data_IF_829019453636
#
_entry.id   IF_829019453636
#
_cell.length_a   1.000
_cell.length_b   1.000
_cell.length_c   1.000
_cell.angle_alpha   90.00
_cell.angle_beta   90.00
_cell.angle_gamma   90.00
#
_symmetry.space_group_name_H-M   'P 1'
#
loop_
_entity.id
_entity.type
_entity.pdbx_description
1 polymer ?
#
# COMPACT_ATOMS: atom_id res chain seq x y z
N UNK A 1 23.84 -10.12 -8.35
CA UNK A 1 22.70 -10.45 -7.67
C UNK A 1 23.55 -9.97 -6.04
N UNK A 2 22.81 -8.72 -5.94
CA UNK A 2 23.52 -7.93 -4.42
C UNK A 2 23.02 -9.40 -3.20
N UNK A 3 24.03 -9.63 -2.84
CA UNK A 3 24.16 -10.57 -1.66
C UNK A 3 22.83 -10.17 -0.65
N UNK A 4 21.66 -10.19 -0.16
CA UNK A 4 21.41 -9.94 1.33
C UNK A 4 22.18 -9.53 2.53
N UNK A 5 22.43 -8.50 2.72
CA UNK A 5 23.53 -8.65 4.19
C UNK A 5 22.86 -8.67 5.11
N UNK A 6 23.07 -9.78 5.43
CA UNK A 6 22.35 -10.27 6.85
C UNK A 6 22.65 -9.55 7.93
N UNK A 7 23.84 -8.86 7.95
CA UNK A 7 24.23 -7.65 9.01
C UNK A 7 23.19 -6.52 9.43
N UNK A 8 22.95 -6.16 8.36
CA UNK A 8 22.43 -4.83 7.78
C UNK A 8 21.09 -4.55 7.90
N UNK A 9 20.56 -5.99 7.42
CA UNK A 9 18.97 -6.76 7.64
C UNK A 9 18.92 -6.40 8.91
N UNK A 10 19.70 -7.58 9.69
CA UNK A 10 19.57 -7.32 11.22
C UNK A 10 19.39 -5.95 12.05
N UNK A 11 19.81 -4.90 11.81
CA UNK A 11 20.18 -3.60 12.24
C UNK A 11 19.21 -2.88 11.70
N UNK A 12 18.35 -3.52 10.77
CA UNK A 12 16.73 -2.55 9.89
C UNK A 12 15.86 -3.20 10.60
N UNK A 13 15.97 -4.06 11.13
CA UNK A 13 14.68 -4.99 11.70
C UNK A 13 14.05 -4.37 12.54
N UNK A 14 14.62 -3.87 13.02
CA UNK A 14 13.58 -3.11 15.11
C UNK A 14 13.08 -2.04 14.48
N UNK A 15 13.37 -0.50 13.34
CA UNK A 15 12.70 0.13 13.22
C UNK A 15 11.71 -0.62 12.06
N UNK A 16 11.65 -1.80 11.16
CA UNK A 16 10.85 -1.70 10.09
C UNK A 16 9.69 -2.57 11.20
N UNK A 17 10.12 -3.53 12.38
CA UNK A 17 9.24 -3.86 12.59
C UNK A 17 8.32 -2.91 13.74
N UNK A 18 8.65 -1.80 13.95
CA UNK A 18 7.98 -0.70 14.32
C UNK A 18 6.98 -0.05 13.66
N UNK A 19 7.21 -0.22 12.30
CA UNK A 19 6.61 0.45 10.90
C UNK A 19 5.82 -0.37 11.32
N UNK A 20 5.54 -1.91 11.02
CA UNK A 20 5.06 -3.06 10.91
C UNK A 20 3.63 -2.68 12.17
N UNK A 21 4.20 -2.66 13.32
CA UNK A 21 3.46 -2.15 14.14
C UNK A 21 2.32 -1.60 14.15
N UNK A 22 3.24 -0.27 14.02
CA UNK A 22 1.99 0.94 13.75
C UNK A 22 1.10 0.86 12.36
N UNK A 23 1.03 -0.07 10.92
CA UNK A 23 0.75 -0.49 10.38
C UNK A 23 -0.69 -1.32 10.80
N UNK A 24 -0.40 -2.56 11.49
CA UNK A 24 -1.36 -3.47 12.02
C UNK A 24 -2.20 -3.05 13.09
N UNK A 25 -1.81 -1.72 13.90
CA UNK A 25 -2.55 -0.89 14.73
C UNK A 25 -3.85 -0.15 14.21
N UNK A 26 -3.57 0.70 12.69
CA UNK A 26 -4.29 1.17 11.66
C UNK A 26 -5.33 0.35 11.13
N UNK A 27 -4.60 -1.11 10.85
CA UNK A 27 -5.70 -1.90 10.23
C UNK A 27 -6.29 -2.80 11.36
N UNK A 28 -6.47 -2.82 12.43
CA UNK A 28 -7.37 -3.00 13.58
C UNK A 28 -7.97 -2.13 13.90
N UNK A 29 -8.08 -0.76 14.31
CA UNK A 29 -8.67 0.27 13.97
C UNK A 29 -9.86 0.57 13.26
N UNK A 30 -9.36 0.11 11.82
CA UNK A 30 -10.06 -0.14 10.69
C UNK A 30 -11.23 -1.25 11.30
N UNK A 31 -10.70 -2.58 11.23
CA UNK A 31 -11.62 -3.40 11.67
C UNK A 31 -12.84 -3.18 12.88
N UNK A 32 -12.04 -2.48 13.43
CA UNK A 32 -12.73 -2.46 15.01
C UNK A 32 -13.95 -1.78 14.70
N UNK A 33 -13.72 -0.15 14.01
CA UNK A 33 -15.19 0.90 13.89
C UNK A 33 -15.82 0.76 12.88
N UNK A 34 -14.95 -0.33 11.69
CA UNK A 34 -16.03 -0.90 10.13
C UNK A 34 -16.73 0.27 9.26
N UNK A 35 -16.13 1.30 9.58
CA UNK A 35 -16.70 2.46 8.56
C UNK A 35 -15.78 2.44 7.45
N UNK A 36 -16.46 3.09 6.07
CA UNK A 36 -15.90 3.08 5.37
C UNK A 36 -15.04 4.45 5.11
N UNK A 37 -14.93 5.43 6.16
CA UNK A 37 -14.36 6.54 5.73
C UNK A 37 -13.01 6.51 6.68
N UNK A 38 -12.91 5.58 7.51
CA UNK A 38 -11.77 4.91 8.33
C UNK A 38 -10.77 4.34 7.72
N UNK A 39 -11.62 3.44 6.43
CA UNK A 39 -10.22 2.71 5.37
C UNK A 39 -9.94 3.77 4.11
N UNK A 40 -11.09 4.48 3.78
CA UNK A 40 -10.38 5.66 3.24
C UNK A 40 -9.55 6.46 3.18
N UNK A 41 -9.16 7.17 4.53
CA UNK A 41 -8.68 7.33 5.50
C UNK A 41 -7.07 7.38 5.83
N UNK A 42 -7.07 5.75 5.97
CA UNK A 42 -6.14 5.04 6.62
C UNK A 42 -5.49 4.64 4.86
N UNK A 43 -5.98 4.25 3.87
CA UNK A 43 -5.60 4.13 2.84
C UNK A 43 -5.11 4.94 1.71
N UNK A 44 -5.37 6.06 2.02
CA UNK A 44 -5.11 7.87 1.64
C UNK A 44 -3.88 8.26 1.94
N UNK A 45 -4.16 7.89 3.41
CA UNK A 45 -2.99 8.71 4.78
C UNK A 45 -1.62 7.25 3.67
N UNK A 46 -1.44 6.00 3.76
CA UNK A 46 -0.77 5.19 3.43
C UNK A 46 -0.03 5.47 2.10
N UNK A 47 -0.93 5.67 0.87
CA UNK A 47 -0.31 5.91 -0.49
C UNK A 47 0.09 7.43 -0.42
N UNK A 48 -0.40 8.57 0.19
CA UNK A 48 0.30 9.75 0.15
C UNK A 48 1.97 9.50 1.19
N UNK A 49 2.30 8.46 2.37
CA UNK A 49 3.36 8.49 2.56
C UNK A 49 3.93 7.96 1.91
N UNK A 50 3.35 6.46 0.81
CA UNK A 50 4.07 6.45 -0.56
C UNK A 50 4.96 7.12 -1.69
N UNK A 51 3.72 8.28 -1.85
CA UNK A 51 4.56 9.29 -2.68
C UNK A 51 5.73 10.33 -2.12
N UNK A 52 5.38 10.48 -1.06
CA UNK A 52 6.15 11.43 -0.32
C UNK A 52 7.94 10.77 -0.44
N UNK A 53 7.76 9.71 -0.12
CA UNK A 53 8.72 8.72 0.03
C UNK A 53 9.43 8.00 -1.47
N UNK A 54 8.94 7.90 -2.29
CA UNK A 54 8.40 7.34 -3.91
C UNK A 54 10.19 7.69 -4.30
N UNK A 55 10.56 8.81 -3.72
CA UNK A 55 12.22 8.90 -4.46
C UNK A 55 13.39 9.23 -3.82
N UNK A 56 13.21 8.71 -2.22
CA UNK A 56 13.97 8.64 -1.38
C UNK A 56 14.23 6.91 -1.63
N UNK A 57 15.71 6.90 -1.80
CA UNK A 57 16.22 5.64 -1.70
C UNK A 57 17.12 5.42 -0.44
N UNK A 58 17.05 4.40 -0.20
CA UNK A 58 17.66 3.42 0.80
C UNK A 58 18.27 2.30 0.72
N UNK A 59 19.40 2.21 1.52
CA UNK A 59 19.98 0.93 1.55
C UNK A 59 19.51 -0.37 2.26
N UNK A 60 18.48 -0.87 2.27
CA UNK A 60 18.15 -2.23 2.83
C UNK A 60 18.52 -3.30 2.66
N UNK A 61 19.14 -4.07 3.38
CA UNK A 61 20.03 -4.94 3.84
C UNK A 61 20.76 -4.98 2.64
N UNK A 62 21.31 -4.04 2.12
CA UNK A 62 22.64 -4.38 0.96
C UNK A 62 21.69 -4.00 -0.62
N UNK A 63 20.62 -3.72 -0.12
CA UNK A 63 19.32 -3.23 -1.48
C UNK A 63 19.33 -2.10 -1.68
N UNK A 64 18.94 -1.68 -3.04
CA UNK A 64 18.47 -0.44 -3.09
C UNK A 64 17.23 -0.29 -3.17
N UNK A 65 16.19 0.51 -1.91
CA UNK A 65 15.27 0.42 -1.47
C UNK A 65 14.12 1.28 -1.54
N UNK A 66 12.88 1.84 -1.66
CA UNK A 66 11.90 2.62 -1.45
C UNK A 66 10.79 2.62 0.05
N UNK A 67 11.38 3.30 0.64
CA UNK A 67 10.84 3.26 2.37
C UNK A 67 9.71 3.79 2.26
N UNK A 68 8.94 4.03 1.07
CA UNK A 68 7.49 4.41 0.98
C UNK A 68 6.65 3.02 0.22
N UNK A 69 7.52 1.89 0.15
CA UNK A 69 6.71 0.85 -0.38
C UNK A 69 6.06 0.47 0.86
N UNK A 70 6.62 -0.08 2.15
CA UNK A 70 5.79 -0.45 3.33
C UNK A 70 4.35 0.03 3.26
N UNK A 71 4.25 1.21 3.29
CA UNK A 71 2.73 1.94 2.97
C UNK A 71 2.01 1.68 2.37
N UNK A 72 2.77 1.57 0.90
CA UNK A 72 1.92 1.30 -0.27
C UNK A 72 1.54 -0.66 0.19
N UNK A 73 1.70 -1.17 0.88
CA UNK A 73 1.51 -2.59 0.88
C UNK A 73 0.50 -2.60 1.82
N UNK A 74 0.50 -1.83 2.75
CA UNK A 74 -0.75 -1.39 3.95
C UNK A 74 -1.67 -0.84 3.79
N UNK A 75 -1.52 -0.05 2.62
CA UNK A 75 -2.58 0.46 1.81
C UNK A 75 -3.39 -0.74 0.95
N UNK A 76 -2.62 -1.43 0.16
CA UNK A 76 -3.13 -2.97 -0.33
C UNK A 76 -4.36 -3.78 0.86
N UNK A 77 -3.59 -3.97 1.74
CA UNK A 77 -3.60 -4.91 2.60
C UNK A 77 -4.88 -4.05 3.43
N UNK A 78 -5.19 -2.96 3.51
CA UNK A 78 -6.00 -2.51 3.93
C UNK A 78 -7.62 -2.86 3.38
N UNK A 79 -7.23 -2.54 1.05
CA UNK A 79 -8.05 -2.78 0.70
C UNK A 79 -8.84 -4.23 0.57
N UNK A 80 -7.57 -4.96 1.12
CA UNK A 80 -7.87 -6.11 0.77
C UNK A 80 -8.64 -6.48 2.19
N UNK A 81 -8.79 -6.18 3.53
CA UNK A 81 -9.30 -6.31 4.28
C UNK A 81 -10.71 -5.32 4.37
N UNK A 82 -10.78 -4.40 3.85
CA UNK A 82 -12.16 -3.93 3.80
C UNK A 82 -12.91 -4.89 2.48
N UNK A 83 -12.66 -5.56 1.71
CA UNK A 83 -13.07 -6.33 0.80
C UNK A 83 -13.35 -7.69 1.54
N UNK A 84 -12.94 -8.45 2.46
CA UNK A 84 -13.15 -9.32 3.62
C UNK A 84 -14.06 -8.99 4.48
N UNK A 85 -14.27 -7.25 5.24
CA UNK A 85 -15.23 -7.66 6.22
C UNK A 85 -16.80 -6.53 5.52
N UNK A 86 -16.40 -5.32 4.18
CA UNK A 86 -17.49 -5.15 3.94
C UNK A 86 -17.95 -5.09 2.70
N UNK A 87 -17.29 -6.28 2.03
CA UNK A 87 -17.40 -6.34 0.38
C UNK A 87 -17.15 -5.94 -0.81
N UNK A 88 -16.95 -6.52 -1.82
CA UNK A 88 -16.79 -5.63 -3.07
C UNK A 88 -17.23 -4.56 -3.35
N UNK A 89 -19.10 -3.87 -2.89
CA UNK A 89 -18.87 -2.77 -3.35
C UNK A 89 -18.28 -1.64 -2.64
N UNK A 90 -18.18 -1.91 -1.10
CA UNK A 90 -17.93 -0.84 -0.07
C UNK A 90 -16.31 -0.50 -0.93
N UNK A 91 -15.63 -1.48 -0.60
CA UNK A 91 -14.37 -2.22 -1.64
C UNK A 91 -14.06 -0.97 -2.44
N UNK A 92 -15.18 -0.96 -3.67
CA UNK A 92 -14.79 -0.43 -4.91
C UNK A 92 -15.02 1.11 -4.60
N UNK A 93 -15.89 1.69 -4.06
CA UNK A 93 -16.19 2.94 -3.81
C UNK A 93 -14.70 3.61 -2.77
N UNK A 94 -14.62 2.33 -1.45
CA UNK A 94 -13.12 3.18 -0.74
C UNK A 94 -11.89 3.48 -2.32
N UNK A 95 -12.06 2.53 -2.90
CA UNK A 95 -10.82 2.62 -3.96
C UNK A 95 -11.00 4.01 -4.87
N UNK A 96 -12.42 3.68 -5.45
CA UNK A 96 -12.20 5.60 -5.95
C UNK A 96 -12.21 6.47 -5.41
N UNK A 97 -12.26 6.51 -4.08
CA UNK A 97 -12.32 7.97 -3.40
C UNK A 97 -11.10 8.26 -3.10
N UNK A 98 -10.21 6.90 -2.84
CA UNK A 98 -8.47 7.09 -2.90
C UNK A 98 -7.78 7.63 -4.22
N UNK A 99 -8.26 7.59 -4.66
CA UNK A 99 -7.71 7.63 -6.40
C UNK A 99 -7.94 8.94 -6.50
N UNK A 100 -9.66 8.94 -6.26
CA UNK A 100 -9.85 10.91 -6.78
C UNK A 100 -9.16 11.82 -5.67
N UNK A 101 -8.63 11.57 -4.41
CA UNK A 101 -7.84 11.88 -3.56
C UNK A 101 -6.59 12.04 -4.04
N UNK A 102 -6.19 11.30 -4.45
CA UNK A 102 -4.54 10.88 -5.24
C UNK A 102 -4.48 12.02 -6.57
N UNK A 103 -5.57 12.11 -6.91
CA UNK A 103 -6.09 12.63 -8.77
C UNK A 103 -5.51 14.73 -8.29
N UNK A 104 -6.69 14.62 -7.05
CA UNK A 104 -6.67 16.06 -6.61
C UNK A 104 -5.21 16.50 -6.07
N UNK A 105 -4.51 15.73 -4.82
CA UNK A 105 -3.04 15.59 -4.66
C UNK A 105 -2.42 15.90 -6.12
N UNK A 106 -1.93 14.90 -6.99
CA UNK A 106 -1.71 15.46 -8.23
C UNK A 106 -1.52 16.80 -8.83
N UNK A 107 -2.84 16.88 -8.84
CA UNK A 107 -2.93 18.26 -9.48
C UNK A 107 -2.54 19.61 -8.51
N UNK A 108 -2.58 19.36 -6.99
CA UNK A 108 -1.97 20.18 -6.19
C UNK A 108 -0.59 20.61 -6.34
N UNK A 109 -0.05 19.76 -6.54
CA UNK A 109 1.40 19.39 -6.23
C UNK A 109 2.27 19.89 -7.98
N UNK A 110 1.45 19.52 -8.94
CA UNK A 110 1.69 20.04 -10.22
C UNK A 110 1.47 21.62 -9.86
N UNK A 111 0.62 22.40 -9.35
CA UNK A 111 0.32 23.49 -9.16
C UNK A 111 1.46 24.21 -8.76
N UNK A 112 1.72 23.81 -7.53
CA UNK A 112 3.00 24.38 -6.38
C UNK A 112 3.91 24.02 -7.47
N UNK A 113 4.68 23.24 -8.40
CA UNK A 113 5.78 23.40 -9.06
C UNK A 113 5.86 24.61 -10.35
N UNK A 114 4.59 24.91 -10.83
CA UNK A 114 4.58 26.13 -11.45
C UNK A 114 4.24 27.65 -11.73
N UNK A 115 4.29 27.69 -9.46
CA UNK A 115 4.44 29.20 -9.21
C UNK A 115 5.96 29.40 -8.99
N UNK A 116 6.09 30.25 -9.35
CA UNK A 116 7.50 31.00 -9.17
C UNK A 116 7.43 31.69 -7.41
N UNK A 117 8.76 31.44 -7.25
CA UNK A 117 9.10 31.37 -5.95
C UNK A 117 9.12 33.47 -5.47
N UNK A 118 8.24 33.72 -4.43
CA UNK A 118 8.39 34.82 -4.18
C UNK A 118 9.55 35.17 -3.46
N UNK A 119 10.18 36.71 -4.12
CA UNK A 119 11.50 36.71 -3.81
C UNK A 119 11.87 36.95 -2.34
N UNK A 120 12.79 36.07 -1.46
CA UNK A 120 13.07 36.50 -0.38
C UNK A 120 12.34 34.84 0.31
N UNK A 121 11.51 34.30 -0.04
CA UNK A 121 10.98 33.17 0.62
C UNK A 121 11.22 31.57 0.59
N UNK A 122 12.44 31.42 0.99
CA UNK A 122 13.41 30.07 1.15
C UNK A 122 11.80 29.05 1.40
N UNK A 123 10.83 28.93 1.92
CA UNK A 123 9.47 28.00 1.92
C UNK A 123 9.74 27.15 1.04
N UNK A 124 10.00 27.67 0.07
CA UNK A 124 9.63 26.72 -1.69
C UNK A 124 10.75 25.62 -1.39
N UNK A 125 12.07 26.29 -1.25
CA UNK A 125 13.08 25.41 -1.28
C UNK A 125 13.18 24.00 -0.21
N UNK A 126 13.14 24.44 0.65
CA UNK A 126 12.06 23.27 2.15
C UNK A 126 11.21 22.41 1.89
N UNK A 127 10.29 22.79 1.07
CA UNK A 127 8.69 21.80 0.13
C UNK A 127 9.10 21.29 -0.20
N UNK A 128 10.20 21.36 -1.58
CA UNK A 128 10.74 21.30 -3.08
C UNK A 128 11.72 20.26 -2.63
N UNK A 129 12.21 20.59 -1.48
CA UNK A 129 13.10 18.99 -0.84
C UNK A 129 12.29 17.91 -0.24
N UNK A 130 11.09 18.53 0.07
CA UNK A 130 10.52 17.26 1.12
C UNK A 130 9.54 16.54 -0.05
N UNK A 131 8.72 17.07 -1.23
CA UNK A 131 7.70 16.69 -1.78
C UNK A 131 8.52 15.93 -3.27
N UNK A 132 8.05 14.62 -3.51
CA UNK A 132 9.10 14.29 -5.19
C UNK A 132 9.21 14.96 -5.62
N UNK A 133 10.19 16.13 -6.27
CA UNK A 133 10.15 17.43 -7.14
C UNK A 133 9.69 16.50 -8.81
N UNK A 134 9.47 15.56 -9.21
CA UNK A 134 9.32 14.78 -10.52
C UNK A 134 8.02 14.21 -9.77
N UNK A 135 7.30 14.80 -11.45
CA UNK A 135 5.73 14.81 -11.59
C UNK A 135 5.93 12.77 -11.40
N UNK A 136 6.60 12.06 -12.36
CA UNK A 136 7.21 10.99 -12.62
C UNK A 136 6.34 10.14 -11.26
N UNK A 137 7.21 10.21 -10.49
CA UNK A 137 7.44 9.21 -9.23
C UNK A 137 5.54 9.03 -8.70
N UNK A 138 4.94 10.60 -8.83
CA UNK A 138 4.08 10.64 -8.09
C UNK A 138 2.40 9.58 -9.07
N UNK A 139 2.84 10.41 -10.20
CA UNK A 139 2.15 9.00 -11.59
C UNK A 139 2.60 7.53 -11.27
N UNK A 140 3.85 7.40 -11.19
CA UNK A 140 3.79 6.21 -10.76
C UNK A 140 3.09 5.08 -9.60
N UNK A 141 3.32 5.97 -8.15
CA UNK A 141 2.46 5.74 -7.11
C UNK A 141 0.99 5.67 -7.33
N UNK A 142 0.68 6.09 -8.45
CA UNK A 142 -0.90 6.44 -8.55
C UNK A 142 -1.65 5.09 -9.27
N UNK A 143 -0.78 5.10 -10.51
CA UNK A 143 -0.88 3.93 -11.33
C UNK A 143 -0.97 2.44 -11.00
N UNK A 144 0.24 2.53 -9.76
CA UNK A 144 0.96 1.07 -8.88
C UNK A 144 -0.81 0.82 -8.62
N UNK A 145 -1.21 1.92 -7.39
CA UNK A 145 -2.32 2.18 -6.21
C UNK A 145 -3.73 1.24 -7.59
N UNK A 146 -4.04 2.08 -8.79
CA UNK A 146 -5.14 2.13 -9.75
C UNK A 146 -5.26 -0.01 -10.19
N UNK A 147 -3.48 -0.24 -10.56
CA UNK A 147 -3.06 -1.44 -10.86
C UNK A 147 -4.08 -2.70 -10.00
N UNK A 148 -3.11 -2.27 -8.79
CA UNK A 148 -3.31 -3.20 -7.20
C UNK A 148 -4.87 -3.41 -7.19
N UNK A 149 -5.81 -1.89 -7.38
CA UNK A 149 -7.00 -2.16 -7.09
C UNK A 149 -7.95 -3.02 -7.83
N UNK A 150 -7.60 -2.70 -9.18
CA UNK A 150 -8.01 -3.62 -9.97
C UNK A 150 -7.86 -4.78 -10.42
N UNK A 151 -6.54 -4.83 -10.08
CA UNK A 151 -6.00 -6.68 -9.99
C UNK A 151 -6.54 -7.39 -8.89
N UNK A 152 -6.51 -6.52 -7.35
CA UNK A 152 -7.67 -7.16 -6.44
C UNK A 152 -8.81 -7.53 -6.75
N UNK A 153 -9.50 -6.46 -7.12
CA UNK A 153 -10.99 -7.11 -7.86
C UNK A 153 -11.26 -8.37 -8.80
N UNK A 154 -10.36 -8.24 -9.68
CA UNK A 154 -10.28 -9.46 -10.50
C UNK A 154 -10.17 -10.37 -9.91
N UNK A 155 -8.82 -10.59 -9.79
CA UNK A 155 -8.11 -11.58 -8.29
C UNK A 155 -8.98 -12.69 -7.54
N UNK A 156 -9.64 -11.74 -7.01
CA UNK A 156 -11.17 -12.30 -6.15
C UNK A 156 -12.23 -13.00 -6.35
N UNK A 157 -12.67 -12.12 -7.76
CA UNK A 157 -13.95 -12.51 -8.64
C UNK A 157 -13.24 -14.36 -8.84
N UNK A 158 -12.16 -14.63 -9.17
CA UNK A 158 -11.40 -15.64 -10.47
C UNK A 158 -11.07 -16.09 -9.31
N UNK A 159 -10.45 -16.35 -8.17
CA UNK A 159 -10.45 -17.45 -7.03
C UNK A 159 -11.22 -17.37 -5.97
N UNK A 160 -12.55 -16.49 -5.83
CA UNK A 160 -13.92 -16.88 -5.20
C UNK A 160 -14.02 -18.55 -5.34
N UNK A 161 -13.74 -19.50 -5.83
CA UNK A 161 -13.80 -20.80 -5.69
C UNK A 161 -12.59 -21.36 -4.36
N UNK A 162 -11.50 -20.60 -4.28
CA UNK A 162 -10.31 -20.75 -3.63
C UNK A 162 -10.72 -20.77 -2.07
N UNK A 163 -9.94 -21.61 -1.29
CA UNK A 163 -9.81 -20.96 0.26
C UNK A 163 -9.68 -19.85 0.69
N UNK A 164 -10.61 -19.09 1.39
CA UNK A 164 -10.40 -17.67 1.27
C UNK A 164 -8.92 -16.82 1.64
N UNK A 165 -7.63 -17.48 1.98
CA UNK A 165 -6.45 -17.20 2.60
C UNK A 165 -5.58 -17.24 1.43
N UNK A 166 -6.05 -18.53 0.43
CA UNK A 166 -5.17 -18.84 -0.34
C UNK A 166 -5.30 -18.27 -1.50
N UNK A 167 -7.03 -17.39 -2.09
CA UNK A 167 -7.10 -16.56 -2.83
C UNK A 167 -6.97 -15.14 -2.14
N UNK A 168 -6.63 -14.94 -1.07
CA UNK A 168 -6.31 -13.51 -0.71
C UNK A 168 -4.64 -13.64 -1.06
N UNK A 169 -4.11 -14.57 -0.81
CA UNK A 169 -2.69 -14.84 -1.19
C UNK A 169 -2.22 -14.53 -2.19
N UNK A 170 -2.48 -15.09 -2.82
CA UNK A 170 -2.23 -15.07 -4.19
C UNK A 170 -2.45 -13.65 -4.93
N UNK A 171 -3.52 -13.63 -4.98
CA UNK A 171 -3.87 -12.15 -5.28
C UNK A 171 -2.81 -11.30 -5.07
N UNK A 172 -2.63 -10.92 -3.86
CA UNK A 172 -1.68 -9.89 -2.89
C UNK A 172 -0.48 -9.65 -3.55
N UNK A 173 -0.16 -11.32 -3.78
CA UNK A 173 1.67 -11.58 -4.61
C UNK A 173 1.54 -11.12 -5.67
N UNK A 174 0.85 -11.30 -6.65
CA UNK A 174 0.25 -10.98 -8.26
C UNK A 174 -0.03 -9.59 -8.13
N UNK A 175 -0.51 -8.89 -7.29
CA UNK A 175 -1.07 -7.45 -7.33
C UNK A 175 0.62 -6.77 -7.02
N UNK A 176 1.00 -7.10 -6.12
CA UNK A 176 2.36 -6.54 -5.73
C UNK A 176 3.57 -6.39 -6.32
N UNK A 177 3.60 -7.86 -7.04
CA UNK A 177 4.67 -8.22 -8.08
C UNK A 177 4.21 -6.79 -9.34
N UNK A 178 3.00 -6.75 -10.47
CA UNK A 178 2.68 -5.99 -11.21
C UNK A 178 2.95 -4.92 -11.07
N UNK A 179 2.21 -4.07 -9.43
CA UNK A 179 2.46 -2.69 -8.94
C UNK A 179 4.06 -2.20 -8.70
N UNK A 180 5.10 -3.79 -8.36
CA UNK A 180 6.12 -3.43 -8.39
C UNK A 180 6.75 -2.59 -9.70
N UNK A 181 6.80 -3.56 -10.70
CA UNK A 181 7.00 -3.41 -12.70
C UNK A 181 6.65 -2.50 -12.94
N UNK A 182 5.48 -1.92 -12.94
CA UNK A 182 4.78 -0.89 -13.12
C UNK A 182 5.39 0.44 -12.53
N UNK A 183 5.26 0.39 -11.21
CA UNK A 183 6.25 1.20 -10.12
C UNK A 183 7.68 1.82 -10.85
N UNK A 184 8.18 0.98 -11.06
CA UNK A 184 9.91 1.41 -11.44
C UNK A 184 9.93 1.75 -12.82
N UNK A 185 8.73 0.85 -13.29
CA UNK A 185 9.29 1.16 -15.24
C UNK A 185 8.27 2.86 -15.20
N UNK A 186 7.19 2.96 -14.76
CA UNK A 186 6.68 4.32 -14.93
C UNK A 186 7.14 5.56 -14.29
N UNK A 187 7.97 4.96 -13.23
CA UNK A 187 8.74 6.04 -12.30
C UNK A 187 10.07 6.72 -12.79
N UNK A 188 10.87 5.19 -12.96
CA UNK A 188 12.23 5.68 -13.15
C UNK A 188 12.37 4.89 -14.26
N UNK A 189 11.94 4.30 -15.38
CA UNK A 189 12.71 4.42 -16.83
C UNK A 189 13.01 5.41 -17.23
N UNK A 190 14.01 5.03 -17.59
CA UNK A 190 15.03 6.23 -18.13
C UNK A 190 15.32 7.82 -17.33
N UNK A 191 15.05 7.59 -16.07
CA UNK A 191 15.22 8.93 -15.21
C UNK A 191 16.75 8.67 -14.67
N UNK A 192 16.99 9.99 -14.56
CA UNK A 192 18.73 10.17 -13.93
C UNK A 192 18.73 9.93 -12.17
N UNK A 193 17.35 10.19 -11.86
CA UNK A 193 17.37 10.27 -10.38
C UNK A 193 18.09 8.93 -9.48
N UNK A 194 17.85 7.67 -10.22
CA UNK A 194 18.37 6.12 -9.71
C UNK A 194 19.35 5.77 -10.78
N UNK A 195 20.71 5.66 -9.65
CA UNK A 195 21.65 5.27 -10.52
C UNK A 195 21.36 3.36 -10.26
N UNK A 196 20.73 2.93 -9.38
CA UNK A 196 20.58 1.43 -9.69
C UNK A 196 20.16 1.37 -11.08
N UNK A 197 20.33 0.03 -11.63
CA UNK A 197 20.21 -0.53 -12.66
C UNK A 197 18.38 -1.20 -12.31
N UNK A 198 17.64 -0.71 -13.84
CA UNK A 198 16.20 -0.85 -13.22
C UNK A 198 15.46 -2.28 -13.15
N UNK A 199 16.13 -3.02 -13.10
CA UNK A 199 15.96 -4.47 -12.60
C UNK A 199 16.38 -5.00 -11.72
N UNK A 200 17.56 -4.16 -10.92
CA UNK A 200 17.64 -4.38 -9.46
C UNK A 200 16.74 -4.06 -8.47
N UNK A 201 16.45 -2.40 -9.10
CA UNK A 201 15.47 -2.04 -8.30
C UNK A 201 13.89 -2.88 -8.31
N UNK A 202 13.62 -2.96 -9.60
CA UNK A 202 12.61 -3.81 -9.46
C UNK A 202 12.58 -4.80 -8.44
N UNK A 203 13.56 -5.85 -8.90
CA UNK A 203 13.89 -7.26 -7.81
C UNK A 203 13.88 -6.93 -6.62
N UNK A 204 14.48 -5.44 -5.67
CA UNK A 204 14.76 -4.98 -4.62
C UNK A 204 12.88 -4.71 -4.21
N UNK A 205 12.50 -3.33 -4.90
CA UNK A 205 11.24 -3.22 -4.36
C UNK A 205 10.03 -4.40 -4.52
N UNK A 206 10.01 -5.62 -5.06
CA UNK A 206 9.28 -6.76 -5.21
C UNK A 206 9.78 -7.51 -4.07
N UNK A 207 11.07 -7.59 -3.50
CA UNK A 207 11.30 -8.24 -2.15
C UNK A 207 11.25 -8.07 -1.18
N UNK A 208 10.88 -6.60 -0.86
CA UNK A 208 10.27 -5.87 0.17
C UNK A 208 9.07 -5.61 0.24
N UNK A 209 8.70 -6.07 -0.79
CA UNK A 209 6.99 -5.59 -0.88
C UNK A 209 6.55 -7.14 -0.43
N UNK A 210 7.30 -7.98 -0.62
CA UNK A 210 7.24 -9.59 -0.31
C UNK A 210 7.22 -9.64 1.03
N UNK A 211 8.52 -9.15 1.51
CA UNK A 211 8.30 -9.21 3.07
C UNK A 211 7.79 -8.77 4.06
N UNK A 212 6.93 -7.69 3.14
CA UNK A 212 6.20 -6.62 4.42
C UNK A 212 4.87 -7.67 4.00
N UNK A 213 4.83 -8.38 2.90
CA UNK A 213 2.88 -9.11 2.66
C UNK A 213 3.24 -10.20 3.92
N UNK A 214 4.70 -10.77 4.15
CA UNK A 214 4.50 -12.21 4.62
C UNK A 214 4.53 -11.72 6.35
N UNK A 215 4.45 -10.66 6.66
CA UNK A 215 4.89 -10.22 7.88
C UNK A 215 3.17 -9.32 8.39
N UNK A 216 2.49 -8.88 7.84
CA UNK A 216 1.43 -8.47 7.87
C UNK A 216 -0.05 -9.60 7.45
N UNK A 217 0.36 -10.22 6.35
CA UNK A 217 -0.55 -11.18 6.11
C UNK A 217 -1.22 -11.88 6.95
N UNK A 218 -0.63 -12.70 8.01
CA UNK A 218 -1.09 -13.31 9.17
C UNK A 218 -1.69 -12.72 9.62
N UNK A 219 -1.80 -11.20 10.44
CA UNK A 219 -2.66 -10.53 10.91
C UNK A 219 -4.19 -10.55 10.34
N UNK A 220 -3.61 -9.89 8.46
CA UNK A 220 -4.91 -9.35 8.15
C UNK A 220 -5.59 -10.45 7.91
N UNK A 221 -5.33 -11.81 7.58
CA UNK A 221 -6.28 -13.15 7.17
C UNK A 221 -7.06 -13.51 8.46
N UNK A 222 -6.09 -13.79 9.81
CA UNK A 222 -6.59 -13.61 11.30
C UNK A 222 -7.97 -12.78 11.33
N UNK A 223 -7.74 -10.95 11.05
CA UNK A 223 -9.09 -10.43 11.02
C UNK A 223 -10.12 -10.92 10.36
N UNK A 224 -9.63 -11.23 9.10
CA UNK A 224 -10.95 -11.62 8.03
C UNK A 224 -11.69 -13.13 8.54
N UNK A 225 -10.59 -13.73 9.19
CA UNK A 225 -11.40 -15.23 9.68
C UNK A 225 -12.03 -15.12 10.94
N UNK A 226 -12.02 -13.89 12.10
CA UNK A 226 -12.57 -13.34 13.06
C UNK A 226 -13.48 -12.74 12.73
N UNK A 227 -13.37 -12.29 11.88
CA UNK A 227 -14.73 -11.92 10.85
C UNK A 227 -15.98 -12.96 10.56
N UNK A 228 -15.37 -13.79 10.16
CA UNK A 228 -16.21 -14.71 9.54
C UNK A 228 -17.23 -15.69 10.64
N UNK A 229 -16.24 -15.67 11.74
CA UNK A 229 -16.86 -16.58 12.59
C UNK A 229 -17.89 -15.47 13.82
N UNK A 230 -18.15 -14.27 13.71
CA UNK A 230 -18.29 -13.48 14.19
C UNK A 230 -20.07 -13.73 13.83
N UNK A 231 -19.82 -13.34 12.03
CA UNK A 231 -21.18 -13.55 11.28
C UNK A 231 -22.24 -14.86 11.55
N UNK A 232 -21.15 -15.66 11.52
CA UNK A 232 -21.95 -17.20 11.87
C UNK A 232 -22.70 -17.49 12.69
N UNK A 233 -21.74 -16.51 13.94
CA UNK A 233 -22.35 -16.78 15.24
C UNK A 233 -23.85 -15.79 15.32
N UNK A 234 -23.99 -14.59 15.01
CA UNK A 234 -25.20 -13.49 15.06
C UNK A 234 -26.01 -14.67 13.94
N UNK A 235 -25.98 -15.15 13.05
CA UNK A 235 -27.10 -15.81 12.46
C UNK A 235 -27.72 -17.02 13.17
N UNK A 236 -26.89 -17.58 13.76
CA UNK A 236 -27.55 -18.74 14.78
C UNK A 236 -28.36 -18.47 16.01
N UNK A 237 -27.75 -17.06 16.61
CA UNK A 237 -28.58 -16.50 17.44
C UNK A 237 -29.87 -15.68 17.24
N UNK A 238 -30.00 -15.24 15.66
CA UNK A 238 -31.30 -14.62 15.49
C UNK A 238 -32.32 -15.88 15.36
N UNK A 239 -31.62 -17.05 14.59
CA UNK A 239 -31.89 -17.98 13.94
C UNK A 239 -32.59 -19.04 15.65
N UNK A 240 -31.91 -18.96 16.76
CA UNK A 240 -32.76 -19.37 17.89
C UNK A 240 -33.58 -18.31 18.45
N UNK A 241 -33.82 -17.64 18.26
CA UNK A 241 -35.05 -16.45 19.24
C UNK A 241 -36.64 -16.06 18.04
N UNK A 242 -36.25 -17.21 16.54
CA UNK A 242 -37.19 -16.79 15.76
C UNK A 242 -38.13 -18.07 16.24
N UNK A 243 -37.94 -19.12 17.57
CA UNK A 243 -38.06 -20.55 17.57
C UNK A 243 -38.56 -20.44 18.97
N UNK A 244 -39.07 -19.19 19.29
CA UNK A 244 -39.08 -19.58 21.22
C UNK A 244 -40.10 -18.44 21.57
#
# INVERSE_FOLDING_TARGET
MSNLNWSLFMNELPITMVGVLIECVALLVCYVIRDRTAFTATIMVNVFVTTIYATKQIDWAGMPSLPGQMAMVSAMLGLGLCYGIMGSECTYKVWRSVVFGLLLLFFWTHRFDLQDDIPGYDVAEHYRNSLPTTVRPALAVLGSFIYIGAFLQIGWNWLSHQPPWLAYTLTMVSASLVGAVEFVLVGFYGSNEITAPVQDLIISVFTFRLWCLVMFMPFVIGLIHLNHHRSLSDVKREASTDYG
#
